data_IF_393247865686
#
_entry.id   IF_393247865686
#
_cell.length_a   1.000
_cell.length_b   1.000
_cell.length_c   1.000
_cell.angle_alpha   90.00
_cell.angle_beta   90.00
_cell.angle_gamma   90.00
#
_symmetry.space_group_name_H-M   'P 1'
#
loop_
_entity.id
_entity.type
_entity.pdbx_description
1 polymer ?
#
# COMPACT_ATOMS: atom_id res chain seq x y z
N UNK A 1 9.82 -21.72 -9.47
CA UNK A 1 9.15 -20.21 -9.22
C UNK A 1 7.59 -20.20 -9.15
N UNK A 2 7.04 -20.43 -8.16
CA UNK A 2 5.87 -20.45 -8.11
C UNK A 2 5.19 -18.60 -8.40
N UNK A 3 4.82 -18.95 -9.53
CA UNK A 3 4.00 -17.48 -9.77
C UNK A 3 2.56 -17.61 -9.42
N UNK A 4 2.06 -16.76 -8.66
CA UNK A 4 0.65 -16.41 -8.53
C UNK A 4 0.24 -16.66 -9.44
N UNK A 5 -0.90 -17.46 -10.15
CA UNK A 5 -0.46 -17.74 -11.35
C UNK A 5 -2.00 -16.72 -12.37
N UNK A 6 -2.40 -16.01 -11.24
CA UNK A 6 -3.26 -14.62 -12.12
C UNK A 6 -2.68 -13.32 -12.62
N UNK A 7 -1.14 -13.32 -12.29
CA UNK A 7 -0.19 -12.53 -12.39
C UNK A 7 0.49 -12.07 -13.35
N UNK A 8 0.52 -13.13 -14.57
CA UNK A 8 1.53 -13.02 -15.52
C UNK A 8 1.96 -11.96 -16.87
N UNK A 9 0.77 -11.06 -16.52
CA UNK A 9 1.09 -9.91 -17.21
C UNK A 9 1.34 -8.82 -16.39
N UNK A 10 1.54 -9.15 -15.00
CA UNK A 10 1.78 -7.44 -14.46
C UNK A 10 3.21 -6.93 -14.92
N UNK A 11 3.16 -5.73 -15.89
CA UNK A 11 4.00 -5.18 -16.31
C UNK A 11 4.46 -4.15 -15.26
N UNK A 12 4.30 -3.75 -14.62
CA UNK A 12 4.67 -2.46 -13.42
C UNK A 12 4.86 -2.94 -11.45
N UNK A 13 5.42 -2.47 -11.15
CA UNK A 13 5.60 -2.66 -9.47
C UNK A 13 4.80 -2.97 -8.74
N UNK A 14 4.58 -3.78 -7.69
CA UNK A 14 3.90 -4.18 -6.78
C UNK A 14 3.74 -3.37 -5.52
N UNK A 15 2.47 -3.13 -5.13
CA UNK A 15 2.77 -2.60 -3.16
C UNK A 15 1.91 -3.86 -3.03
N UNK A 16 1.23 -3.66 -1.31
CA UNK A 16 0.68 -4.41 -0.73
C UNK A 16 1.87 -5.89 -0.38
N UNK A 17 2.71 -5.43 -0.25
CA UNK A 17 3.91 -6.22 0.18
C UNK A 17 3.72 -8.04 -0.98
N UNK A 18 3.54 -7.43 -1.88
CA UNK A 18 3.50 -9.01 -3.32
C UNK A 18 4.47 -9.65 -2.86
N UNK A 19 5.46 -8.71 -2.44
CA UNK A 19 6.85 -9.75 -2.43
C UNK A 19 7.09 -10.79 -1.17
N UNK A 20 6.29 -10.21 -0.12
CA UNK A 20 6.29 -11.50 0.74
C UNK A 20 5.30 -12.43 0.14
N UNK A 21 4.26 -12.11 -0.37
CA UNK A 21 3.14 -13.16 -0.13
C UNK A 21 4.20 -13.93 -1.28
N UNK A 22 4.91 -14.16 -2.06
CA UNK A 22 5.74 -14.52 -3.13
C UNK A 22 7.01 -15.60 -2.17
N UNK A 23 7.15 -15.26 -1.29
CA UNK A 23 8.20 -15.48 -0.22
C UNK A 23 7.70 -16.98 0.38
N UNK A 24 6.68 -16.16 1.35
CA UNK A 24 5.87 -17.58 2.11
C UNK A 24 4.96 -18.11 1.06
N UNK A 25 4.74 -18.46 0.41
CA UNK A 25 4.33 -19.34 -0.29
C UNK A 25 5.63 -20.46 -0.37
N UNK A 26 6.55 -19.79 -1.42
CA UNK A 26 7.70 -20.43 -1.95
C UNK A 26 8.27 -21.08 -0.94
N UNK A 27 8.28 -21.19 0.31
CA UNK A 27 9.06 -21.49 1.92
C UNK A 27 8.17 -22.58 2.64
N UNK A 28 6.41 -21.98 2.30
CA UNK A 28 5.56 -23.06 2.75
C UNK A 28 5.34 -24.11 1.77
N UNK A 29 5.65 -24.09 0.53
CA UNK A 29 5.62 -25.43 -0.34
C UNK A 29 6.69 -26.45 -0.46
N UNK A 30 7.60 -25.60 0.56
CA UNK A 30 9.03 -26.24 0.90
C UNK A 30 8.52 -27.13 2.47
N UNK A 31 7.98 -26.33 3.40
CA UNK A 31 8.18 -27.06 4.46
C UNK A 31 6.66 -26.19 4.91
N UNK A 32 5.72 -27.29 4.94
CA UNK A 32 4.15 -26.94 5.94
C UNK A 32 4.54 -26.47 7.04
N UNK A 33 5.50 -26.83 8.24
CA UNK A 33 5.56 -26.82 9.33
C UNK A 33 6.41 -25.52 9.77
N UNK A 34 7.13 -24.95 8.61
CA UNK A 34 7.90 -23.78 8.92
C UNK A 34 6.95 -22.19 10.03
N UNK A 35 7.80 -21.92 10.79
CA UNK A 35 7.57 -21.14 11.66
C UNK A 35 6.80 -19.81 11.12
N UNK A 36 5.67 -19.04 10.89
CA UNK A 36 5.31 -17.90 10.20
C UNK A 36 5.90 -17.05 10.68
N UNK A 37 6.26 -16.73 12.02
CA UNK A 37 6.96 -15.42 12.65
C UNK A 37 8.56 -15.30 12.13
N UNK A 38 9.26 -16.17 11.75
CA UNK A 38 10.23 -16.55 11.92
C UNK A 38 10.77 -16.20 9.73
N UNK A 39 9.99 -16.89 9.57
CA UNK A 39 9.46 -16.50 8.10
C UNK A 39 9.36 -15.16 8.01
N UNK A 40 8.68 -14.20 8.55
CA UNK A 40 8.65 -13.12 8.21
C UNK A 40 10.03 -12.20 8.94
N UNK A 41 9.94 -12.46 9.60
CA UNK A 41 11.46 -11.92 10.37
C UNK A 41 12.66 -11.70 9.18
N UNK A 42 12.98 -13.26 8.73
CA UNK A 42 13.66 -13.24 7.99
C UNK A 42 13.47 -12.69 6.83
N UNK A 43 12.16 -12.53 6.13
CA UNK A 43 11.97 -11.83 5.06
C UNK A 43 12.18 -9.94 5.12
N UNK A 44 11.85 -9.70 6.54
CA UNK A 44 11.89 -8.30 6.82
C UNK A 44 13.54 -7.55 6.56
N UNK A 45 14.04 -8.42 7.55
CA UNK A 45 15.50 -8.26 7.79
C UNK A 45 16.58 -8.40 6.46
N UNK A 46 15.84 -9.05 5.79
CA UNK A 46 16.84 -9.36 4.39
C UNK A 46 16.60 -8.68 3.08
N UNK A 47 14.94 -8.51 3.03
CA UNK A 47 14.71 -7.89 2.31
C UNK A 47 14.50 -5.87 2.05
N UNK A 48 14.56 -5.67 3.24
CA UNK A 48 14.43 -4.28 3.44
C UNK A 48 15.69 -3.66 4.45
N UNK A 49 16.88 -4.81 4.98
CA UNK A 49 17.67 -4.53 5.08
C UNK A 49 17.34 -4.02 6.80
N UNK A 50 18.51 -2.94 7.20
CA UNK A 50 18.21 -1.99 8.68
C UNK A 50 16.94 -1.23 8.58
N UNK A 51 15.88 -1.33 7.46
CA UNK A 51 14.81 -0.69 7.61
C UNK A 51 13.78 -1.81 8.14
N UNK A 52 14.09 -3.05 7.94
CA UNK A 52 13.27 -4.46 8.62
C UNK A 52 12.37 -4.34 9.38
N UNK A 53 12.60 -3.40 10.46
CA UNK A 53 11.90 -3.28 11.67
C UNK A 53 10.85 -2.37 11.33
N UNK A 54 11.29 -1.35 10.75
CA UNK A 54 9.84 -0.09 10.43
C UNK A 54 9.40 -0.44 9.35
N UNK A 55 9.37 -1.37 8.51
CA UNK A 55 8.92 -2.18 6.98
C UNK A 55 7.84 -3.25 8.09
N UNK A 56 8.57 -3.63 8.90
CA UNK A 56 7.63 -5.29 9.43
C UNK A 56 6.55 -4.37 10.74
N UNK A 57 7.03 -3.13 11.32
CA UNK A 57 5.92 -2.34 11.65
C UNK A 57 4.48 -1.87 10.76
N UNK A 58 4.97 -1.52 9.83
CA UNK A 58 4.00 -0.73 8.89
C UNK A 58 2.83 -2.18 8.63
N UNK A 59 3.93 -3.02 7.69
CA UNK A 59 2.80 -4.38 7.76
C UNK A 59 2.01 -4.94 8.66
N UNK A 60 2.28 -5.11 9.53
CA UNK A 60 1.39 -5.33 10.92
C UNK A 60 0.59 -4.33 10.99
N UNK A 61 1.12 -2.99 11.00
CA UNK A 61 -0.60 -1.94 11.33
C UNK A 61 -1.62 -1.91 10.11
N UNK A 62 -0.62 -2.67 8.57
CA UNK A 62 -2.15 -2.70 7.31
C UNK A 62 -2.88 -3.73 7.96
N UNK A 63 -2.11 -5.29 8.39
CA UNK A 63 -2.99 -6.59 8.62
C UNK A 63 -3.82 -5.91 9.74
N UNK A 64 -3.69 -5.24 10.81
CA UNK A 64 -4.67 -4.87 11.59
C UNK A 64 -5.67 -4.06 11.17
N UNK A 65 -5.36 -2.69 10.76
CA UNK A 65 -6.60 -2.19 9.79
C UNK A 65 -7.36 -3.35 8.79
N UNK A 66 -6.71 -3.88 8.44
CA UNK A 66 -7.55 -4.80 7.14
C UNK A 66 -8.54 -5.57 8.27
N UNK A 67 -7.95 -6.60 9.56
CA UNK A 67 -8.69 -7.00 10.08
C UNK A 67 -9.30 -5.86 10.82
N UNK A 68 -9.69 -5.25 11.08
CA UNK A 68 -10.70 -3.99 11.98
C UNK A 68 -11.53 -3.78 10.62
N UNK A 69 -11.32 -3.86 9.34
CA UNK A 69 -12.19 -3.17 8.30
C UNK A 69 -13.25 -4.62 8.29
N UNK A 70 -12.85 -5.53 8.00
CA UNK A 70 -13.39 -7.05 8.20
C UNK A 70 -14.26 -7.19 9.30
N UNK A 71 -14.18 -6.67 10.45
CA UNK A 71 -14.61 -6.67 11.91
C UNK A 71 -15.73 -5.64 12.09
N UNK A 72 -16.00 -4.91 10.59
CA UNK A 72 -16.97 -3.54 11.39
C UNK A 72 -17.94 -4.04 10.36
N UNK A 73 -19.48 -3.98 11.25
CA UNK A 73 -20.14 -4.26 11.14
C UNK A 73 -21.02 -3.92 9.51
N UNK A 74 -20.75 -2.89 9.09
CA UNK A 74 -21.31 -2.87 7.45
C UNK A 74 -20.09 -3.45 6.37
N UNK A 75 -19.12 -3.75 7.00
CA UNK A 75 -18.19 -4.64 5.99
C UNK A 75 -18.99 -6.07 5.88
N UNK A 76 -19.45 -6.92 7.36
CA UNK A 76 -19.74 -7.70 7.61
C UNK A 76 -21.48 -7.96 6.67
N UNK A 77 -21.88 -7.03 6.85
CA UNK A 77 -23.68 -6.56 6.56
C UNK A 77 -23.39 -6.79 4.60
N UNK A 78 -22.50 -6.19 4.12
CA UNK A 78 -22.14 -6.27 2.69
C UNK A 78 -21.52 -7.63 2.43
N UNK A 79 -20.84 -8.14 2.83
CA UNK A 79 -20.52 -9.70 2.97
C UNK A 79 -21.84 -10.70 2.89
N UNK A 80 -22.35 -10.73 4.13
CA UNK A 80 -23.18 -11.76 4.35
C UNK A 80 -24.17 -11.10 4.03
N UNK A 81 -25.19 -9.93 3.97
CA UNK A 81 -26.86 -9.98 3.58
C UNK A 81 -27.05 -10.11 2.69
N UNK A 82 -26.60 -10.01 1.40
CA UNK A 82 -26.86 -9.87 -0.03
C UNK A 82 -26.44 -11.01 -1.16
N UNK A 83 -26.14 -12.14 -0.38
CA UNK A 83 -25.76 -13.33 -1.39
C UNK A 83 -24.20 -12.66 -2.29
N UNK A 84 -23.57 -11.49 -2.13
CA UNK A 84 -22.69 -10.92 -2.93
C UNK A 84 -21.42 -10.92 -2.24
N UNK A 85 -21.06 -12.06 -2.00
CA UNK A 85 -19.20 -12.15 -2.29
C UNK A 85 -18.78 -11.37 -2.90
N UNK A 86 -18.40 -10.24 -2.91
CA UNK A 86 -18.39 -9.25 -4.10
C UNK A 86 -17.23 -8.80 -3.91
N UNK A 87 -15.74 -8.81 -4.52
CA UNK A 87 -14.81 -8.10 -5.37
C UNK A 87 -15.38 -6.56 -5.32
N UNK A 88 -16.82 -6.24 -5.40
CA UNK A 88 -17.26 -4.80 -5.51
C UNK A 88 -17.37 -4.14 -4.38
N UNK A 89 -16.87 -4.55 -3.36
CA UNK A 89 -17.33 -4.06 -2.21
C UNK A 89 -15.88 -2.49 -2.60
N UNK A 90 -16.48 -1.58 -2.27
CA UNK A 90 -15.65 -0.58 -2.53
C UNK A 90 -15.04 0.04 -1.33
N UNK A 91 -13.71 -0.47 -1.25
CA UNK A 91 -12.86 0.19 0.14
C UNK A 91 -12.15 1.18 -0.36
N UNK A 92 -12.15 2.22 -1.58
CA UNK A 92 -11.24 3.08 -1.09
C UNK A 92 -12.33 4.24 -0.79
N UNK A 93 -12.59 4.25 0.72
CA UNK A 93 -13.25 5.24 0.86
C UNK A 93 -12.58 5.68 2.42
N UNK A 94 -12.81 7.32 2.42
CA UNK A 94 -11.82 8.03 3.85
C UNK A 94 -12.41 7.17 5.50
N UNK A 95 -13.41 6.62 5.01
CA UNK A 95 -13.78 5.60 6.05
C UNK A 95 -13.13 4.33 6.93
N UNK A 96 -12.69 3.63 6.06
CA UNK A 96 -11.45 2.59 5.94
C UNK A 96 -10.24 2.73 6.29
N UNK A 97 -9.85 4.11 5.65
CA UNK A 97 -8.05 5.00 6.01
C UNK A 97 -8.50 6.45 6.09
N UNK A 98 -8.22 5.93 7.43
CA UNK A 98 -7.77 7.38 8.04
C UNK A 98 -6.99 8.13 7.90
N UNK A 99 -6.83 9.50 7.48
CA UNK A 99 -5.86 10.33 7.49
C UNK A 99 -4.62 10.41 7.98
N UNK A 100 -4.57 10.45 9.34
CA UNK A 100 -3.16 10.04 9.83
C UNK A 100 -3.06 8.97 10.16
N UNK A 101 -3.86 7.62 9.99
CA UNK A 101 -3.12 6.30 9.86
C UNK A 101 -2.05 6.53 8.39
N UNK A 102 -2.78 6.83 7.53
CA UNK A 102 -1.90 6.80 6.02
C UNK A 102 -0.76 7.59 6.16
N UNK A 103 -0.77 9.18 6.74
CA UNK A 103 0.35 9.93 6.95
C UNK A 103 1.47 8.97 7.76
N UNK A 104 0.92 8.50 9.06
CA UNK A 104 2.40 8.08 9.86
C UNK A 104 2.47 6.89 8.62
N UNK A 105 2.11 5.88 7.85
CA UNK A 105 2.72 4.99 7.09
C UNK A 105 3.92 5.34 6.08
N UNK A 106 3.04 6.64 5.53
CA UNK A 106 4.19 7.52 4.62
C UNK A 106 5.59 7.86 5.87
N UNK A 107 4.90 8.24 6.89
CA UNK A 107 6.41 8.54 7.58
C UNK A 107 7.27 7.33 7.78
N UNK A 108 7.08 6.64 7.96
CA UNK A 108 7.17 5.15 8.31
C UNK A 108 7.95 4.63 7.20
N UNK A 109 7.35 4.89 6.10
CA UNK A 109 8.15 4.62 4.98
C UNK A 109 9.89 5.50 4.33
N UNK A 110 9.51 6.47 4.90
CA UNK A 110 10.37 8.08 4.52
C UNK A 110 11.62 7.81 5.75
N UNK A 111 11.59 7.57 7.49
CA UNK A 111 11.85 6.87 7.83
C UNK A 111 12.71 5.73 7.51
N UNK A 112 12.02 4.88 7.11
CA UNK A 112 12.45 3.49 6.71
C UNK A 112 13.86 3.65 5.32
N UNK A 113 13.11 4.68 4.43
CA UNK A 113 13.92 4.84 3.21
C UNK A 113 15.24 5.85 3.62
N UNK A 114 15.51 6.44 4.52
CA UNK A 114 16.73 7.07 5.39
C UNK A 114 17.53 6.27 5.97
N UNK A 115 16.98 5.19 6.75
CA UNK A 115 18.06 4.15 7.07
C UNK A 115 19.29 3.47 6.16
N UNK A 116 18.43 2.74 4.91
CA UNK A 116 19.13 2.52 3.81
C UNK A 116 19.84 3.05 3.14
N UNK A 117 21.16 2.52 2.61
CA UNK A 117 22.29 2.71 1.90
C UNK A 117 22.16 2.07 0.62
N UNK A 118 21.01 1.19 0.31
CA UNK A 118 20.88 -0.10 -0.88
C UNK A 118 19.91 1.06 -1.34
N UNK A 119 20.61 1.10 -2.56
CA UNK A 119 19.32 1.71 -3.90
C UNK A 119 18.07 0.01 -4.33
N UNK A 120 18.30 -1.06 -3.79
CA UNK A 120 17.49 -1.80 -3.82
C UNK A 120 16.49 -1.67 -2.96
N UNK A 121 16.96 -1.80 -1.76
CA UNK A 121 16.46 -1.84 -0.52
C UNK A 121 15.39 -0.26 -0.26
N UNK A 122 15.93 0.34 -0.75
CA UNK A 122 15.54 1.88 -0.63
C UNK A 122 14.03 2.06 -1.83
N UNK A 123 14.37 1.33 -2.84
CA UNK A 123 13.00 1.45 -3.96
C UNK A 123 12.12 0.33 -3.43
N UNK A 124 12.33 -0.69 -2.91
CA UNK A 124 11.62 -1.65 -2.25
C UNK A 124 10.86 -1.14 -1.25
N UNK A 125 11.18 -0.13 -0.71
CA UNK A 125 10.38 0.92 0.47
C UNK A 125 9.60 1.89 0.06
N UNK A 126 10.10 2.48 -1.08
CA UNK A 126 9.47 3.67 -1.79
C UNK A 126 8.15 3.01 -2.86
N UNK A 127 8.05 1.71 -3.16
CA UNK A 127 7.01 1.16 -3.50
C UNK A 127 6.06 0.72 -2.85
N UNK A 128 6.22 0.35 -1.39
CA UNK A 128 5.07 -0.10 -0.07
C UNK A 128 4.73 1.76 -0.50
N UNK A 129 5.30 2.74 -0.21
CA UNK A 129 5.23 4.19 0.13
C UNK A 129 3.86 4.99 -1.16
N UNK A 130 3.95 4.19 -1.94
CA UNK A 130 3.10 4.55 -3.22
C UNK A 130 1.35 4.33 -2.88
N UNK A 131 0.99 3.07 -2.18
CA UNK A 131 -0.16 2.78 -1.84
C UNK A 131 -0.62 3.78 -0.77
N UNK A 132 -0.27 3.99 0.54
CA UNK A 132 -0.68 5.30 1.30
C UNK A 132 -0.52 6.89 0.97
N UNK A 133 0.61 7.26 -0.34
CA UNK A 133 0.27 8.26 -0.46
C UNK A 133 -0.19 8.31 -1.83
N UNK A 134 -0.71 7.44 -1.91
CA UNK A 134 -2.42 7.46 -3.15
C UNK A 134 -3.43 7.69 -2.81
N UNK A 135 -3.63 6.75 -1.71
CA UNK A 135 -5.05 6.56 -1.01
C UNK A 135 -5.51 8.50 0.17
N UNK A 136 -4.07 8.65 0.52
CA UNK A 136 -3.96 9.87 1.39
C UNK A 136 -4.06 11.15 0.12
N UNK A 137 -3.71 10.96 -1.02
CA UNK A 137 -3.84 12.38 -2.09
C UNK A 137 -5.59 11.83 -2.94
N UNK A 138 -5.48 11.15 -2.94
CA UNK A 138 -7.22 10.56 -3.79
C UNK A 138 -8.51 11.03 -2.63
N UNK A 139 -8.48 10.15 -1.34
CA UNK A 139 -9.66 10.68 -0.38
C UNK A 139 -9.90 11.53 0.41
N UNK A 140 -8.58 12.43 0.34
CA UNK A 140 -8.41 13.67 1.11
C UNK A 140 -7.85 14.80 0.10
N UNK A 141 -8.85 14.61 -1.25
CA UNK A 141 -8.70 15.59 -2.33
C UNK A 141 -9.45 16.26 -2.18
N UNK A 142 -10.59 16.60 -1.50
CA UNK A 142 -12.09 17.46 -2.33
C UNK A 142 -11.28 18.81 -0.87
N UNK A 143 -11.78 19.39 -1.18
CA UNK A 143 -11.78 20.68 0.11
C UNK A 143 -12.63 20.85 1.27
N UNK A 144 -13.29 19.88 1.49
CA UNK A 144 -13.95 19.18 2.75
C UNK A 144 -12.70 19.19 3.35
N UNK A 145 -11.47 18.62 3.17
CA UNK A 145 -10.51 17.98 4.10
C UNK A 145 -9.24 19.05 4.36
N UNK A 146 -9.72 20.28 3.44
CA UNK A 146 -8.69 21.26 3.47
C UNK A 146 -7.74 21.13 5.23
N UNK A 147 -8.49 21.05 6.14
CA UNK A 147 -8.18 21.57 7.37
C UNK A 147 -7.23 20.65 7.66
N UNK A 148 -7.12 18.73 7.08
CA UNK A 148 -6.05 18.17 7.34
C UNK A 148 -4.99 18.46 7.08
N UNK A 149 -4.83 19.02 6.05
CA UNK A 149 -3.70 19.52 5.04
C UNK A 149 -3.54 20.56 5.33
N UNK A 150 -3.96 21.70 6.45
CA UNK A 150 -3.72 23.33 6.87
C UNK A 150 -3.98 24.08 5.24
N UNK A 151 -3.68 23.59 4.30
CA UNK A 151 -3.60 24.50 3.05
C UNK A 151 -3.76 23.93 2.00
N UNK A 152 -4.42 24.68 1.03
CA UNK A 152 -4.42 24.16 -0.45
C UNK A 152 -2.69 24.03 -1.13
N UNK A 153 -2.23 24.78 -1.08
CA UNK A 153 -0.85 24.42 -1.23
C UNK A 153 -0.54 23.21 -0.96
N UNK A 154 -0.28 22.61 0.33
CA UNK A 154 0.70 21.80 1.41
C UNK A 154 0.11 20.97 0.43
N UNK A 155 -1.50 20.38 0.34
CA UNK A 155 -2.28 19.12 -0.12
C UNK A 155 -1.73 18.75 -1.85
N UNK A 156 -2.07 20.04 -2.99
CA UNK A 156 -1.10 20.11 -4.14
C UNK A 156 0.38 19.63 -4.48
N UNK A 157 1.46 20.17 -3.03
CA UNK A 157 2.69 19.69 -2.51
C UNK A 157 2.83 18.35 -2.78
N UNK A 158 2.26 17.82 -1.91
CA UNK A 158 2.12 16.32 -1.43
C UNK A 158 1.50 15.46 -2.69
N UNK A 159 0.32 15.89 -3.22
CA UNK A 159 0.19 15.19 -4.44
C UNK A 159 1.15 15.49 -5.86
N UNK A 160 2.17 16.25 -5.94
CA UNK A 160 2.75 16.39 -7.06
C UNK A 160 4.32 16.40 -6.46
N UNK A 161 4.46 15.53 -5.16
CA UNK A 161 5.67 14.58 -4.97
C UNK A 161 4.99 13.19 -4.91
N UNK A 162 3.64 12.76 -4.57
CA UNK A 162 3.99 11.56 -5.04
C UNK A 162 3.48 11.06 -6.84
N UNK A 163 3.57 12.17 -7.66
CA UNK A 163 3.49 11.96 -8.90
C UNK A 163 4.73 11.92 -9.77
N UNK A 164 5.80 12.35 -8.47
CA UNK A 164 7.47 12.62 -9.15
C UNK A 164 7.40 11.01 -8.74
N UNK A 165 7.38 10.58 -7.46
CA UNK A 165 7.72 9.30 -7.32
C UNK A 165 6.92 8.14 -7.63
N UNK A 166 5.77 8.34 -7.95
CA UNK A 166 5.08 7.76 -8.90
C UNK A 166 5.58 7.21 -10.20
N UNK A 167 6.11 8.35 -11.19
CA UNK A 167 6.54 8.55 -12.55
C UNK A 167 7.50 7.70 -12.18
N UNK A 168 8.79 8.39 -11.11
CA UNK A 168 10.14 7.77 -11.23
C UNK A 168 10.27 6.00 -10.64
N UNK A 169 9.43 5.75 -9.93
CA UNK A 169 8.80 3.87 -9.96
C UNK A 169 8.17 3.59 -11.43
N UNK A 170 8.08 4.27 -12.13
CA UNK A 170 7.14 3.53 -13.50
C UNK A 170 5.54 2.90 -13.14
N UNK A 171 5.10 3.50 -12.41
CA UNK A 171 3.70 3.09 -12.23
C UNK A 171 3.09 4.22 -12.87
N UNK A 172 2.07 3.55 -13.85
CA UNK A 172 0.93 3.76 -14.73
C UNK A 172 -0.16 4.22 -14.51
N UNK A 173 -0.56 2.99 -14.33
CA UNK A 173 -2.50 2.71 -13.69
C UNK A 173 -2.61 1.98 -12.18
N UNK A 174 -3.99 2.71 -11.64
CA UNK A 174 -4.20 2.74 -10.14
C UNK A 174 -5.37 1.29 -10.14
N UNK A 175 -5.35 0.59 -11.59
CA UNK A 175 -6.63 -0.62 -11.31
C UNK A 175 -6.27 -1.64 -12.49
N UNK A 176 -6.63 -2.60 -12.76
CA UNK A 176 -6.77 -4.04 -14.18
C UNK A 176 -7.56 -3.48 -15.05
N UNK A 177 -8.49 -2.39 -14.78
CA UNK A 177 -9.18 -1.85 -16.18
C UNK A 177 -8.61 -0.59 -16.85
N UNK A 178 -7.05 -0.51 -15.99
CA UNK A 178 -6.35 0.22 -17.04
C UNK A 178 -6.21 1.80 -16.61
N UNK A 179 -7.26 2.14 -15.96
CA UNK A 179 -7.20 3.71 -14.87
C UNK A 179 -5.94 4.11 -14.80
N UNK A 180 -5.47 5.64 -15.55
CA UNK A 180 -4.38 5.80 -15.91
C UNK A 180 -4.25 7.02 -14.50
N UNK A 181 -2.88 6.73 -13.84
CA UNK A 181 -3.09 8.20 -13.12
C UNK A 181 -3.16 9.56 -13.36
N UNK A 182 -2.72 9.33 -14.66
CA UNK A 182 -3.11 11.22 -15.23
C UNK A 182 -4.74 11.65 -14.73
N UNK A 183 -5.60 10.62 -15.00
CA UNK A 183 -7.00 10.94 -14.64
C UNK A 183 -6.76 11.98 -13.03
N UNK A 184 -6.12 11.18 -12.24
CA UNK A 184 -6.06 11.41 -10.89
C UNK A 184 -5.48 12.92 -11.13
N UNK A 185 -3.86 12.81 -11.80
CA UNK A 185 -3.33 14.53 -11.37
C UNK A 185 -4.06 15.59 -12.30
N UNK A 186 -5.02 15.60 -13.69
CA UNK A 186 -6.00 16.23 -14.10
C UNK A 186 -6.86 16.93 -12.87
N UNK A 187 -7.63 15.90 -12.18
CA UNK A 187 -8.61 16.17 -10.89
C UNK A 187 -8.22 16.78 -10.09
N UNK A 188 -6.93 16.69 -9.82
CA UNK A 188 -6.49 17.39 -8.62
C UNK A 188 -6.04 18.73 -9.28
N UNK A 189 -5.57 18.80 -10.55
CA UNK A 189 -5.05 20.36 -10.75
C UNK A 189 -3.69 20.34 -11.02
N UNK A 190 -3.28 18.77 -10.89
CA UNK A 190 -1.41 19.05 -10.80
C UNK A 190 -0.71 18.28 -12.35
#
# INVERSE_FOLDING_TARGET
MAYAQGQHNAVQPRTGFTALKKYLNAKVMLDVNSDYNNLLNNFFSSYYGEAGDKMRTFFNEMVAQLETIESTSDYQNTLYNNNQFSIYENMATAKFWDFDLLKKWVSLCDEAANLVTSIEAKNHILCEKIFPSFALSSLYSGFAYIYKWGTTSKRKEFQKEFKTLATELGFKTTSESGTKLETYYNDWGI
#
